data_IF_148035550758
#
_entry.id   IF_148035550758
#
_cell.length_a   1.000
_cell.length_b   1.000
_cell.length_c   1.000
_cell.angle_alpha   90.00
_cell.angle_beta   90.00
_cell.angle_gamma   90.00
#
_symmetry.space_group_name_H-M   'P 1'
#
loop_
_entity.id
_entity.type
_entity.pdbx_description
1 polymer ?
#
# COMPACT_ATOMS: atom_id res chain seq x y z
N UNK A 1 -0.61 -0.62 5.84
CA UNK A 1 -0.24 1.10 6.32
C UNK A 1 0.93 1.10 5.98
N UNK A 2 1.40 1.68 5.14
CA UNK A 2 3.26 2.20 5.09
C UNK A 2 3.54 3.39 5.76
N UNK A 3 2.83 3.45 6.50
CA UNK A 3 3.13 5.05 7.50
C UNK A 3 2.61 6.35 7.20
N UNK A 4 2.07 6.44 5.89
CA UNK A 4 1.50 7.49 4.82
C UNK A 4 0.04 6.93 5.26
N UNK A 5 -0.12 9.23 5.18
CA UNK A 5 -1.73 9.70 5.45
C UNK A 5 -2.75 8.95 4.98
N UNK A 6 -2.56 8.66 3.19
CA UNK A 6 -3.24 7.76 2.44
C UNK A 6 -4.05 6.76 3.17
N UNK A 7 -3.30 5.80 3.45
CA UNK A 7 -3.44 4.47 3.94
C UNK A 7 -3.73 4.73 5.47
N UNK A 8 -3.31 5.68 6.53
CA UNK A 8 -4.26 6.04 7.59
C UNK A 8 -5.42 6.21 7.56
N UNK A 9 -6.22 7.57 6.64
CA UNK A 9 -7.02 7.50 6.46
C UNK A 9 -8.36 6.33 5.65
N UNK A 10 -7.43 5.53 4.86
CA UNK A 10 -8.21 4.24 4.20
C UNK A 10 -8.43 3.56 5.45
N UNK A 11 -8.06 3.43 6.42
CA UNK A 11 -8.65 2.38 7.72
C UNK A 11 -9.24 3.07 8.11
N UNK A 12 -9.42 4.22 8.98
CA UNK A 12 -10.44 4.90 9.47
C UNK A 12 -11.41 5.37 8.78
N UNK A 13 -11.75 5.49 7.53
CA UNK A 13 -12.88 5.12 6.78
C UNK A 13 -13.89 4.39 6.61
N UNK A 14 -12.35 2.53 6.67
CA UNK A 14 -13.29 1.61 6.90
C UNK A 14 -13.62 1.16 8.43
N UNK A 15 -13.21 1.77 9.50
CA UNK A 15 -13.74 1.63 10.67
C UNK A 15 -14.60 2.50 10.80
N UNK A 16 -15.24 3.43 10.57
CA UNK A 16 -16.12 4.07 10.32
C UNK A 16 -17.34 3.65 9.97
N UNK A 17 -16.95 2.87 8.38
CA UNK A 17 -17.97 2.06 8.03
C UNK A 17 -18.40 0.44 8.74
N UNK A 18 -18.14 0.60 9.87
CA UNK A 18 -18.59 -0.69 10.66
C UNK A 18 -18.18 -2.15 9.81
N UNK A 19 -16.23 -1.82 9.44
CA UNK A 19 -15.55 -2.71 9.04
C UNK A 19 -15.27 -3.34 10.29
N UNK A 20 -15.04 -4.44 10.40
CA UNK A 20 -13.65 -4.97 10.86
C UNK A 20 -11.78 -4.69 10.68
N UNK A 21 -11.63 -4.06 10.87
CA UNK A 21 -10.10 -3.43 10.40
C UNK A 21 -9.27 -4.03 11.15
N UNK A 22 -8.41 -4.86 9.85
CA UNK A 22 -6.54 -4.96 10.49
C UNK A 22 -5.66 -4.52 10.34
N UNK A 23 -4.61 -3.44 10.56
CA UNK A 23 -3.55 -2.87 9.86
C UNK A 23 -2.45 -3.23 9.53
N UNK A 24 -2.13 -3.59 8.64
CA UNK A 24 -0.99 -4.98 8.03
C UNK A 24 0.43 -3.37 7.65
N UNK A 25 1.20 -3.64 7.97
CA UNK A 25 2.85 -3.19 7.40
C UNK A 25 3.84 -4.21 6.87
N UNK A 26 3.99 -3.83 6.08
CA UNK A 26 5.06 -4.91 4.76
C UNK A 26 6.66 -4.34 4.92
N UNK A 27 7.33 -4.98 5.68
CA UNK A 27 8.82 -5.15 5.66
C UNK A 27 9.39 -5.62 3.90
N UNK A 28 9.84 -4.70 3.97
CA UNK A 28 10.18 -4.73 2.20
C UNK A 28 11.86 -4.25 1.97
N UNK A 29 12.43 -3.57 2.95
CA UNK A 29 13.45 -2.92 2.79
C UNK A 29 14.51 -3.84 3.42
N UNK A 30 15.62 -3.92 2.30
CA UNK A 30 17.28 -4.68 3.10
C UNK A 30 17.70 -4.34 3.84
N UNK A 31 17.42 -2.89 4.21
CA UNK A 31 18.81 -1.43 4.61
C UNK A 31 18.51 -2.25 6.28
N UNK A 32 17.55 -2.38 7.05
CA UNK A 32 17.84 -2.80 8.33
C UNK A 32 17.98 -4.48 8.89
N UNK A 33 18.87 -4.89 8.81
CA UNK A 33 19.53 -6.05 9.10
C UNK A 33 19.87 -5.60 10.72
N UNK A 34 18.88 -4.65 11.24
CA UNK A 34 19.55 -4.32 12.25
C UNK A 34 18.57 -5.36 13.63
N UNK A 35 18.77 -6.25 14.29
CA UNK A 35 18.24 -7.04 15.10
C UNK A 35 16.48 -6.23 15.50
N UNK A 36 15.70 -6.91 15.45
CA UNK A 36 14.11 -5.97 15.60
C UNK A 36 14.02 -6.27 17.20
N UNK A 37 14.73 -5.32 17.69
CA UNK A 37 13.87 -4.59 19.32
C UNK A 37 12.71 -3.55 19.20
N UNK A 38 12.16 -4.00 19.52
CA UNK A 38 10.80 -2.92 19.36
C UNK A 38 10.96 -1.49 19.51
N UNK A 39 12.50 -0.61 20.02
CA UNK A 39 12.91 0.44 20.10
C UNK A 39 13.49 0.52 18.78
N UNK A 40 13.95 -0.20 17.60
CA UNK A 40 14.85 0.30 16.38
C UNK A 40 13.88 -0.52 15.20
N UNK A 41 12.40 -0.49 15.44
CA UNK A 41 11.95 -0.73 14.14
C UNK A 41 11.82 0.59 13.27
N UNK A 42 11.95 0.58 11.87
CA UNK A 42 11.99 1.61 11.14
C UNK A 42 10.87 2.89 11.44
N UNK A 43 10.94 3.97 11.18
CA UNK A 43 10.07 5.04 11.59
C UNK A 43 8.35 4.78 11.22
N UNK A 44 8.14 4.18 9.75
CA UNK A 44 7.35 4.21 9.13
C UNK A 44 6.47 2.92 9.59
N UNK A 45 7.05 1.67 10.12
CA UNK A 45 6.59 0.69 11.10
C UNK A 45 6.05 1.55 12.63
N UNK A 46 6.12 2.38 13.33
CA UNK A 46 5.72 3.18 14.31
C UNK A 46 5.15 4.18 14.00
N UNK A 47 5.39 4.61 13.01
CA UNK A 47 3.68 5.50 12.78
C UNK A 47 2.29 4.89 12.05
N UNK A 48 2.41 3.79 11.92
CA UNK A 48 1.26 3.07 11.47
C UNK A 48 1.36 2.52 12.59
N UNK A 49 1.80 2.14 13.65
CA UNK A 49 1.63 1.38 14.71
C UNK A 49 1.03 2.49 15.60
N UNK A 50 1.58 3.80 16.04
CA UNK A 50 0.66 4.74 16.60
C UNK A 50 -0.75 4.92 16.28
N UNK A 51 -0.96 4.79 14.24
CA UNK A 51 -2.34 5.11 13.75
C UNK A 51 -3.14 3.89 14.23
N UNK A 52 -2.95 2.77 14.42
CA UNK A 52 -3.58 1.44 14.45
C UNK A 52 -3.58 2.05 15.94
N UNK A 53 -3.06 2.55 16.65
CA UNK A 53 -3.38 2.38 18.37
C UNK A 53 -4.59 3.66 18.44
N UNK A 54 -4.24 4.13 17.59
CA UNK A 54 -5.01 5.18 17.87
C UNK A 54 -6.47 5.23 17.00
N UNK A 55 -6.55 4.31 16.21
CA UNK A 55 -8.01 3.86 15.73
C UNK A 55 -8.31 2.66 16.32
N UNK A 56 -7.65 2.33 17.41
CA UNK A 56 -8.60 0.96 17.74
C UNK A 56 -8.29 -0.06 17.23
N UNK A 57 -7.30 -0.32 16.52
CA UNK A 57 -7.30 -1.53 15.80
C UNK A 57 -5.66 -2.62 15.70
N UNK A 58 -5.95 -3.73 15.44
CA UNK A 58 -4.71 -4.96 15.53
C UNK A 58 -3.64 -4.14 14.49
N UNK A 59 -2.61 -4.13 14.75
CA UNK A 59 -1.76 -3.74 13.45
C UNK A 59 -0.16 -5.16 13.85
N UNK A 60 -0.22 -5.50 12.49
CA UNK A 60 0.50 -6.68 12.34
C UNK A 60 1.76 -6.12 11.46
N UNK A 61 3.25 -6.78 11.46
CA UNK A 61 4.42 -6.70 10.44
C UNK A 61 4.45 -8.20 10.08
N UNK A 62 4.24 -7.96 8.45
CA UNK A 62 4.78 -9.13 7.70
C UNK A 62 6.02 -8.85 6.81
N UNK A 63 7.52 -10.10 7.34
CA UNK A 63 8.28 -9.53 6.42
C UNK A 63 8.06 -10.27 5.05
N UNK A 64 8.16 -9.66 3.68
CA UNK A 64 7.84 -9.83 2.89
C UNK A 64 9.32 -9.64 1.70
N UNK A 65 10.52 -9.76 2.21
CA UNK A 65 11.29 -9.20 2.01
C UNK A 65 11.82 -10.05 0.68
N UNK A 66 11.61 -11.59 1.20
CA UNK A 66 11.97 -12.78 0.02
C UNK A 66 11.38 -12.54 -1.38
N UNK A 67 10.10 -12.23 -1.35
CA UNK A 67 9.36 -12.43 -2.01
C UNK A 67 8.96 -10.94 -3.06
N UNK A 68 9.67 -9.88 -2.36
CA UNK A 68 10.11 -8.69 -2.37
C UNK A 68 11.20 -8.58 -3.89
N UNK A 69 12.11 -8.96 -3.25
CA UNK A 69 13.54 -9.32 -3.91
C UNK A 69 13.20 -10.01 -5.47
N UNK A 70 12.22 -11.06 -5.59
CA UNK A 70 12.20 -12.14 -6.23
C UNK A 70 11.06 -11.52 -7.54
N UNK A 71 9.96 -10.90 -7.01
CA UNK A 71 8.90 -10.46 -8.08
C UNK A 71 9.29 -8.99 -8.56
N UNK A 72 9.84 -8.17 -7.32
CA UNK A 72 10.04 -6.86 -7.88
C UNK A 72 11.54 -6.26 -8.02
N UNK A 73 12.63 -6.70 -7.18
CA UNK A 73 13.82 -5.94 -7.29
C UNK A 73 14.68 -7.05 -8.10
N UNK A 74 14.89 -8.25 -8.47
CA UNK A 74 15.54 -8.79 -9.24
C UNK A 74 14.92 -8.50 -10.83
N UNK A 75 13.67 -8.73 -10.93
CA UNK A 75 12.94 -8.17 -12.16
C UNK A 75 13.65 -7.20 -13.33
N UNK A 76 13.39 -6.09 -11.61
CA UNK A 76 13.58 -4.14 -12.31
C UNK A 76 15.21 -4.63 -12.90
N UNK A 77 16.09 -4.92 -11.69
CA UNK A 77 17.49 -5.25 -12.41
C UNK A 77 17.97 -5.87 -13.54
N UNK A 78 16.92 -6.75 -13.62
CA UNK A 78 17.04 -7.41 -14.78
C UNK A 78 16.77 -6.70 -16.42
N UNK A 79 15.59 -6.26 -16.23
CA UNK A 79 14.92 -5.11 -16.80
C UNK A 79 16.44 -4.35 -17.89
N UNK A 80 16.55 -3.74 -16.32
CA UNK A 80 17.60 -2.85 -16.87
C UNK A 80 18.92 -2.71 -17.39
N UNK A 81 19.63 -4.29 -17.36
CA UNK A 81 20.54 -5.70 -17.68
C UNK A 81 20.37 -5.07 -19.15
N UNK A 82 19.09 -5.72 -19.63
CA UNK A 82 18.39 -6.04 -21.12
C UNK A 82 18.34 -4.64 -21.70
N UNK A 83 18.46 -2.99 -21.28
CA UNK A 83 18.12 -2.14 -22.18
C UNK A 83 16.89 -1.42 -21.95
N UNK A 84 15.97 -2.18 -21.09
CA UNK A 84 14.84 -1.58 -21.08
C UNK A 84 14.42 -0.96 -20.12
N UNK A 85 13.44 -0.09 -19.55
CA UNK A 85 13.27 0.91 -17.87
C UNK A 85 11.49 0.17 -17.92
N UNK A 86 11.83 -0.22 -16.64
CA UNK A 86 10.92 -1.25 -15.82
C UNK A 86 10.49 -0.38 -14.63
N UNK A 87 8.82 -0.61 -14.84
CA UNK A 87 8.37 0.04 -13.46
C UNK A 87 7.87 -0.88 -12.27
N UNK A 88 8.95 -0.55 -11.62
CA UNK A 88 8.58 -1.45 -10.48
C UNK A 88 7.44 -1.92 -9.45
N UNK A 89 6.58 -0.77 -9.79
CA UNK A 89 5.76 -0.60 -8.49
C UNK A 89 4.21 -1.26 -9.31
N UNK A 90 4.18 -1.61 -10.55
CA UNK A 90 3.33 -2.25 -11.25
C UNK A 90 2.99 -3.87 -10.47
N UNK A 91 4.52 -4.26 -11.00
CA UNK A 91 4.92 -5.46 -10.19
C UNK A 91 4.62 -5.87 -8.67
N UNK A 92 4.84 -4.42 -7.97
CA UNK A 92 4.53 -4.53 -6.42
C UNK A 92 3.09 -4.73 -6.22
N UNK A 93 2.36 -4.07 -7.05
CA UNK A 93 1.25 -3.85 -6.97
C UNK A 93 0.38 -5.36 -6.87
N UNK A 94 0.47 -6.10 -8.45
CA UNK A 94 0.59 -7.17 -8.67
C UNK A 94 1.08 -8.50 -8.31
N UNK A 95 2.15 -8.57 -7.53
CA UNK A 95 2.40 -9.49 -6.25
C UNK A 95 3.01 -9.20 -5.26
N UNK A 96 2.64 -8.36 -4.81
CA UNK A 96 3.16 -8.04 -3.42
C UNK A 96 1.54 -7.89 -2.69
N UNK A 97 1.70 -6.54 -3.00
CA UNK A 97 0.22 -6.21 -2.46
C UNK A 97 -1.09 -6.59 -2.76
N UNK A 98 -1.66 -7.38 -3.76
CA UNK A 98 -2.66 -7.81 -4.03
C UNK A 98 -2.60 -9.43 -4.46
N UNK A 99 -1.65 -10.04 -3.62
CA UNK A 99 -1.32 -11.44 -4.02
C UNK A 99 -0.51 -12.02 -2.48
N UNK A 100 0.60 -12.05 -2.45
CA UNK A 100 1.39 -12.20 -1.12
C UNK A 100 0.81 -11.86 0.15
N UNK A 101 0.40 -10.04 -0.05
CA UNK A 101 -0.33 -9.79 1.28
C UNK A 101 -1.74 -10.04 1.21
N UNK A 102 -2.10 -10.38 0.23
CA UNK A 102 -3.74 -10.95 0.05
C UNK A 102 -3.79 -12.54 1.22
N UNK A 103 -2.99 -13.24 0.61
CA UNK A 103 -2.54 -14.72 1.18
C UNK A 103 -2.54 -14.29 3.20
N UNK A 104 -1.57 -13.47 3.10
CA UNK A 104 -1.03 -13.40 4.59
C UNK A 104 -2.41 -12.39 5.48
N UNK A 105 -3.44 -11.64 4.66
CA UNK A 105 -4.58 -11.04 4.99
C UNK A 105 -5.49 -12.40 5.09
N UNK A 106 -5.78 -12.98 4.96
CA UNK A 106 -6.91 -14.91 4.68
C UNK A 106 -6.43 -15.06 5.74
N UNK A 107 -4.88 -15.43 6.05
CA UNK A 107 -4.26 -16.16 7.29
C UNK A 107 -4.99 -15.35 8.42
N UNK A 108 -5.33 -14.42 8.54
CA UNK A 108 -5.77 -13.63 9.78
C UNK A 108 -7.65 -13.67 9.59
N UNK A 109 -8.02 -13.94 8.77
CA UNK A 109 -9.45 -14.34 8.27
C UNK A 109 -9.77 -13.12 8.00
N UNK A 110 -9.43 -12.33 7.05
CA UNK A 110 -9.71 -10.99 6.28
C UNK A 110 -9.95 -11.33 4.84
N UNK A 111 -11.38 -11.12 4.25
CA UNK A 111 -11.23 -11.08 2.81
C UNK A 111 -11.39 -9.98 1.96
N UNK A 112 -11.01 -8.96 2.33
CA UNK A 112 -10.39 -8.39 1.46
C UNK A 112 -9.07 -7.25 1.87
N UNK A 113 -8.75 -6.41 0.98
CA UNK A 113 -7.07 -5.90 0.92
C UNK A 113 -7.66 -4.11 0.53
N UNK A 114 -7.31 -3.71 1.62
CA UNK A 114 -7.64 -2.06 1.56
C UNK A 114 -5.95 -1.08 1.35
N UNK A 115 -5.93 -0.43 0.55
CA UNK A 115 -4.91 0.41 0.67
C UNK A 115 -5.06 2.06 0.54
N UNK A 116 -4.19 2.74 0.19
CA UNK A 116 -4.09 4.38 0.45
C UNK A 116 -3.89 4.37 -1.24
N UNK A 117 -4.51 3.76 -2.39
CA UNK A 117 -4.38 3.95 -3.83
C UNK A 117 -5.09 4.91 -3.81
N UNK A 118 -4.98 6.10 -4.68
CA UNK A 118 -6.28 7.28 -5.03
C UNK A 118 -6.48 6.12 -6.92
N UNK A 119 -7.77 5.48 -6.83
CA UNK A 119 -8.47 4.43 -7.61
C UNK A 119 -9.90 4.65 -7.32
N UNK A 120 -10.26 3.81 -8.00
CA UNK A 120 -11.83 3.12 -7.81
C UNK A 120 -11.91 1.49 -8.48
N UNK A 121 -12.73 0.70 -7.86
CA UNK A 121 -13.30 -0.48 -7.84
C UNK A 121 -14.95 -0.52 -8.01
N UNK A 122 -14.97 -0.71 -8.94
CA UNK A 122 -16.92 -1.14 -9.29
C UNK A 122 -17.52 -2.35 -9.45
N UNK A 123 -18.63 -2.78 -9.59
CA UNK A 123 -18.52 -4.34 -9.49
C UNK A 123 -19.98 -3.88 -10.87
N UNK A 124 -20.24 -4.65 -11.60
CA UNK A 124 -21.21 -4.62 -12.66
C UNK A 124 -22.15 -5.48 -11.96
N UNK A 125 -23.44 -5.50 -11.47
CA UNK A 125 -23.97 -6.05 -10.59
C UNK A 125 -25.14 -6.69 -11.43
N UNK A 126 -25.05 -7.30 -12.74
CA UNK A 126 -25.69 -8.40 -13.85
C UNK A 126 -24.42 -9.01 -14.08
N UNK A 127 -23.29 -8.53 -14.35
CA UNK A 127 -22.08 -9.85 -14.84
C UNK A 127 -21.64 -10.20 -13.27
N UNK A 128 -21.19 -9.41 -12.47
CA UNK A 128 -20.31 -9.38 -11.06
C UNK A 128 -19.39 -9.15 -11.64
N UNK A 129 -18.33 -8.53 -12.81
CA UNK A 129 -17.49 -8.24 -13.53
C UNK A 129 -16.81 -7.11 -12.21
N UNK A 130 -15.56 -6.70 -12.22
CA UNK A 130 -15.38 -5.94 -11.42
C UNK A 130 -14.30 -4.71 -12.18
N UNK A 131 -14.76 -3.46 -12.14
CA UNK A 131 -13.63 -2.46 -12.62
C UNK A 131 -12.79 -1.63 -12.07
N UNK A 132 -11.66 -1.49 -12.80
CA UNK A 132 -10.61 -0.71 -11.90
C UNK A 132 -10.90 0.41 -12.81
N UNK A 133 -11.45 2.33 -11.92
CA UNK A 133 -11.70 3.07 -12.87
C UNK A 133 -11.08 3.82 -12.01
N UNK A 134 -10.20 4.96 -12.38
CA UNK A 134 -9.60 6.05 -12.07
C UNK A 134 -10.48 6.60 -10.64
N UNK A 135 -9.29 7.41 -9.87
CA UNK A 135 -9.45 8.06 -8.79
C UNK A 135 -10.15 9.11 -9.28
N UNK A 136 -11.10 10.07 -7.97
CA UNK A 136 -11.47 11.17 -8.50
C UNK A 136 -11.23 12.37 -8.50
N UNK A 137 -10.10 12.05 -7.74
CA UNK A 137 -8.89 13.49 -7.96
C UNK A 137 -7.80 12.80 -9.05
N UNK A 138 -8.08 13.47 -10.07
CA UNK A 138 -7.48 13.05 -11.55
C UNK A 138 -5.65 13.55 -11.58
N UNK A 139 -5.55 14.05 -10.86
CA UNK A 139 -4.10 14.93 -10.42
C UNK A 139 -3.13 13.57 -9.62
N UNK A 140 -3.63 12.95 -8.67
CA UNK A 140 -3.53 11.61 -7.87
C UNK A 140 -3.75 10.28 -8.68
N UNK A 141 -4.16 10.31 -9.37
CA UNK A 141 -5.08 9.15 -10.18
C UNK A 141 -3.73 8.19 -10.35
N UNK A 142 -3.81 6.98 -9.66
CA UNK A 142 -2.88 6.06 -8.72
C UNK A 142 -3.70 4.87 -9.88
N UNK A 143 -4.79 4.60 -10.80
CA UNK A 143 -5.40 3.72 -11.90
C UNK A 143 -4.69 3.40 -12.47
N UNK A 144 -3.57 3.93 -13.45
CA UNK A 144 -2.15 3.27 -13.75
C UNK A 144 -1.05 2.43 -13.47
N UNK A 145 -0.86 2.66 -11.73
CA UNK A 145 0.08 1.46 -11.09
C UNK A 145 -0.77 0.38 -10.85
N UNK A 146 -2.14 -0.01 -11.67
CA UNK A 146 -3.00 -1.54 -11.30
C UNK A 146 -3.28 -1.98 -11.87
N UNK A 147 -2.97 -1.42 -13.42
CA UNK A 147 -3.87 -2.04 -14.64
C UNK A 147 -3.52 -3.68 -14.66
N UNK A 148 -1.96 -4.03 -14.03
CA UNK A 148 -2.28 -5.49 -14.22
C UNK A 148 -3.06 -6.43 -13.11
N UNK A 149 -3.66 -6.12 -12.59
CA UNK A 149 -4.99 -6.42 -11.34
C UNK A 149 -5.59 -7.16 -12.10
N UNK A 150 -5.92 -8.62 -12.01
CA UNK A 150 -6.71 -9.54 -12.29
C UNK A 150 -7.96 -9.35 -11.91
N UNK A 151 -8.90 -9.96 -12.29
CA UNK A 151 -10.51 -9.82 -11.76
C UNK A 151 -10.46 -10.38 -10.58
N UNK A 152 -9.62 -11.63 -9.86
CA UNK A 152 -9.41 -11.86 -9.06
C UNK A 152 -9.26 -11.35 -7.84
N UNK A 153 -8.23 -10.57 -7.72
CA UNK A 153 -7.61 -9.22 -7.23
C UNK A 153 -8.82 -8.05 -6.97
N UNK A 154 -8.87 -7.66 -8.05
CA UNK A 154 -10.12 -6.87 -7.78
C UNK A 154 -11.11 -7.01 -7.00
N UNK A 155 -11.61 -8.49 -6.93
CA UNK A 155 -12.65 -8.45 -5.93
C UNK A 155 -12.20 -8.72 -4.60
N UNK A 156 -10.83 -8.64 -3.98
CA UNK A 156 -10.89 -8.40 -2.89
C UNK A 156 -10.37 -7.11 -2.59
N UNK A 157 -10.09 -6.23 -4.00
CA UNK A 157 -8.79 -4.83 -3.77
C UNK A 157 -10.19 -3.95 -3.00
N UNK A 158 -9.83 -2.69 -1.94
CA UNK A 158 -10.54 -2.13 -1.66
C UNK A 158 -9.95 -0.63 -1.88
N UNK A 159 -10.58 0.85 -2.03
CA UNK A 159 -9.54 1.69 -2.41
C UNK A 159 -10.26 3.07 -1.45
N UNK A 160 -10.71 3.19 -0.11
CA UNK A 160 -11.67 3.73 0.50
C UNK A 160 -11.37 5.03 0.03
N UNK A 161 -9.76 5.84 -0.16
CA UNK A 161 -10.03 6.95 -0.59
C UNK A 161 -9.99 7.62 -1.83
N UNK A 162 -10.40 6.47 -2.82
CA UNK A 162 -10.27 6.66 -4.42
C UNK A 162 -11.48 7.67 -4.40
N UNK A 163 -12.68 7.90 -3.70
CA UNK A 163 -13.92 9.04 -4.21
C UNK A 163 -13.06 10.48 -3.16
N UNK A 164 -12.05 10.57 -2.58
CA UNK A 164 -11.61 11.97 -2.48
C UNK A 164 -10.24 12.21 -3.06
N UNK A 165 -10.09 13.83 -3.20
CA UNK A 165 -9.49 14.68 -3.42
C UNK A 165 -8.08 14.69 -2.04
N UNK A 166 -6.64 14.84 -2.80
CA UNK A 166 -6.06 14.65 -2.01
C UNK A 166 -5.75 15.71 -0.98
N UNK A 167 -6.46 16.90 -0.87
CA UNK A 167 -6.49 17.96 0.20
C UNK A 167 -7.51 17.54 1.44
N UNK A 168 -8.84 16.87 0.50
CA UNK A 168 -9.43 16.24 1.80
C UNK A 168 -9.29 15.21 2.36
N UNK A 169 -8.20 14.03 1.96
CA UNK A 169 -7.34 13.11 2.74
C UNK A 169 -6.77 14.11 3.62
N UNK A 170 -6.06 14.82 2.91
CA UNK A 170 -5.55 15.85 4.58
C UNK A 170 -6.29 16.35 5.54
N UNK A 171 -7.29 16.67 4.93
CA UNK A 171 -8.57 17.15 6.08
C UNK A 171 -8.71 15.81 7.28
N UNK A 172 -9.37 14.79 6.31
CA UNK A 172 -10.04 13.83 7.37
C UNK A 172 -8.54 13.12 8.32
N UNK A 173 -7.63 13.29 7.78
CA UNK A 173 -6.61 12.73 8.47
C UNK A 173 -6.15 13.69 9.98
N UNK A 174 -6.68 15.29 9.77
CA UNK A 174 -6.71 16.27 10.88
C UNK A 174 -7.76 15.89 11.59
N UNK A 175 -8.89 15.82 11.31
CA UNK A 175 -10.37 15.74 11.28
C UNK A 175 -10.13 14.81 12.81
N UNK A 176 -9.55 13.37 12.30
CA UNK A 176 -9.36 12.32 13.08
C UNK A 176 -7.99 12.35 13.92
N UNK A 177 -7.27 13.52 14.29
CA UNK A 177 -6.15 13.70 14.72
C UNK A 177 -5.22 12.59 14.64
N UNK A 178 -4.95 11.85 13.09
CA UNK A 178 -4.26 10.71 13.03
C UNK A 178 -2.92 11.33 12.51
N UNK A 179 -1.76 10.74 13.40
CA UNK A 179 -0.25 10.83 13.83
C UNK A 179 0.24 11.84 12.29
N UNK A 180 -0.40 10.88 11.28
CA UNK A 180 0.41 11.31 9.77
C UNK A 180 -0.33 12.03 8.88
N UNK A 181 -0.95 13.16 9.39
CA UNK A 181 -1.70 14.21 8.68
C UNK A 181 -0.75 15.47 8.16
N UNK A 182 -0.07 15.50 8.72
CA UNK A 182 1.40 15.95 8.38
C UNK A 182 2.73 16.26 7.52
N UNK A 183 2.73 14.44 7.14
CA UNK A 183 3.66 13.74 6.55
C UNK A 183 3.66 14.24 5.28
N UNK A 184 4.82 14.34 4.32
CA UNK A 184 5.05 14.44 2.92
C UNK A 184 4.92 12.79 2.82
N UNK A 185 4.55 13.13 1.42
CA UNK A 185 4.09 11.68 0.22
C UNK A 185 5.61 11.45 0.16
N UNK A 186 5.55 9.96 0.09
CA UNK A 186 6.35 9.35 -0.41
C UNK A 186 6.63 9.47 -1.77
N UNK A 187 7.60 9.65 -2.73
CA UNK A 187 7.90 9.91 -4.14
C UNK A 187 8.99 9.08 -4.50
N UNK A 188 8.73 8.64 -5.44
CA UNK A 188 10.22 7.16 -5.92
C UNK A 188 10.27 6.34 -5.64
N UNK A 189 10.80 5.27 -6.27
CA UNK A 189 10.58 3.66 -5.86
C UNK A 189 11.29 3.62 -4.39
N UNK A 190 10.68 2.92 -4.08
CA UNK A 190 10.41 2.86 -2.58
C UNK A 190 12.05 2.16 -1.97
N UNK A 191 12.42 1.17 -2.81
CA UNK A 191 13.69 0.41 -2.49
C UNK A 191 15.11 1.19 -2.84
N UNK A 192 14.78 2.01 -3.42
CA UNK A 192 16.14 2.69 -3.83
C UNK A 192 16.70 3.78 -2.81
N UNK A 193 17.95 3.58 -2.45
CA UNK A 193 18.09 4.86 -1.58
C UNK A 193 18.84 5.85 -1.77
N UNK A 194 18.04 6.98 -1.55
CA UNK A 194 18.44 8.38 -2.05
C UNK A 194 17.94 8.69 -3.60
N UNK A 195 17.32 7.72 -4.26
CA UNK A 195 16.70 7.82 -5.62
C UNK A 195 18.72 7.50 -6.81
N UNK A 196 19.46 7.31 -5.73
CA UNK A 196 20.63 6.83 -6.77
C UNK A 196 20.44 5.29 -7.14
N UNK A 197 19.96 5.79 -8.68
CA UNK A 197 19.59 4.68 -9.39
C UNK A 197 21.30 3.52 -9.80
N UNK A 198 22.31 4.70 -10.17
CA UNK A 198 23.15 4.17 -10.94
C UNK A 198 24.14 3.28 -9.47
N UNK A 199 24.19 3.95 -8.50
CA UNK A 199 24.71 2.95 -7.45
C UNK A 199 23.69 1.77 -6.90
N UNK A 200 22.35 2.04 -6.99
CA UNK A 200 22.04 0.73 -6.90
C UNK A 200 21.90 -0.75 -8.26
N UNK A 201 21.87 -0.22 -9.06
CA UNK A 201 22.11 -1.51 -10.38
C UNK A 201 23.36 -2.25 -10.34
#
# INVERSE_FOLDING_TARGET
>A
MSGGVDSSVAAALLKERGCQVIGITMQVSTDDRTDISPDAAPAFINDARRVADALGIPHHVFDLRDVFHNKVIAPFCQEYRAGRTPNPCVGCNRYIKFDALLDKARSLGAGRIATGHHARVTRDDASGKMFLQKGRDRQKDQSYFLYALTQEQLRHAMFPVGNLAKEEVRIEAKQRNLPTGSRSESQDICFIPKNDYANFL
#
